data_IF_667569494164
#
_entry.id   IF_667569494164
#
_cell.length_a   1.000
_cell.length_b   1.000
_cell.length_c   1.000
_cell.angle_alpha   90.00
_cell.angle_beta   90.00
_cell.angle_gamma   90.00
#
_symmetry.space_group_name_H-M   'P 1'
#
loop_
_entity.id
_entity.type
_entity.pdbx_description
1 polymer ?
#
# COMPACT_ATOMS: atom_id res chain seq x y z
N UNK A 1 6.16 -6.94 28.67
CA UNK A 1 6.64 -7.94 27.68
C UNK A 1 7.09 -7.30 26.55
N UNK A 2 7.83 -7.52 26.29
CA UNK A 2 9.51 -6.71 25.09
C UNK A 2 8.62 -7.26 23.79
N UNK A 3 7.80 -6.69 22.96
CA UNK A 3 7.40 -6.69 21.79
C UNK A 3 8.72 -7.24 21.29
N UNK A 4 8.41 -7.93 20.21
CA UNK A 4 9.61 -8.14 19.22
C UNK A 4 9.58 -7.28 18.36
N UNK A 5 10.73 -6.06 17.55
CA UNK A 5 10.62 -5.37 16.92
C UNK A 5 10.03 -5.79 15.81
N UNK A 6 9.15 -5.50 14.77
CA UNK A 6 8.49 -5.66 13.41
C UNK A 6 10.04 -6.36 12.80
N UNK A 7 9.76 -7.49 11.85
CA UNK A 7 10.46 -8.07 11.23
C UNK A 7 10.20 -7.69 9.83
N UNK A 8 11.08 -7.75 8.49
CA UNK A 8 10.69 -7.26 7.85
C UNK A 8 11.12 -8.83 6.72
N UNK A 9 10.04 -9.26 5.84
CA UNK A 9 9.79 -10.78 5.08
C UNK A 9 9.43 -10.15 3.90
N UNK A 10 9.93 -11.00 3.01
CA UNK A 10 9.72 -11.13 1.67
C UNK A 10 8.61 -12.14 1.02
N UNK A 11 7.54 -11.68 0.57
CA UNK A 11 6.15 -12.14 0.19
C UNK A 11 6.81 -13.29 -1.00
N UNK A 12 5.95 -14.30 -1.33
CA UNK A 12 6.06 -14.80 -2.82
C UNK A 12 6.03 -14.13 -4.08
N UNK A 13 6.46 -14.33 -4.54
CA UNK A 13 6.24 -14.00 -6.58
C UNK A 13 5.80 -15.30 -7.12
N UNK A 14 4.87 -15.05 -7.84
CA UNK A 14 4.43 -16.51 -8.82
C UNK A 14 5.22 -16.74 -9.81
N UNK A 15 5.77 -17.65 -10.34
CA UNK A 15 7.01 -17.93 -11.02
C UNK A 15 6.85 -16.98 -12.48
N UNK A 16 5.22 -17.27 -12.83
CA UNK A 16 5.47 -16.30 -14.17
C UNK A 16 5.61 -14.70 -14.44
N UNK A 17 5.49 -14.23 -12.97
CA UNK A 17 5.62 -12.84 -12.16
C UNK A 17 6.85 -12.51 -12.39
N UNK A 18 7.66 -13.62 -11.07
CA UNK A 18 9.02 -13.48 -11.30
C UNK A 18 10.21 -13.84 -12.59
N UNK A 19 9.94 -14.60 -13.45
CA UNK A 19 10.05 -14.89 -14.78
C UNK A 19 9.91 -13.41 -15.74
N UNK A 20 8.91 -12.60 -15.80
CA UNK A 20 8.48 -11.31 -16.36
C UNK A 20 9.37 -9.77 -15.82
N UNK A 21 8.92 -10.00 -14.38
CA UNK A 21 9.44 -8.97 -13.59
C UNK A 21 10.55 -9.09 -12.63
N UNK A 22 11.80 -9.86 -12.60
CA UNK A 22 12.65 -10.29 -11.88
C UNK A 22 12.87 -8.93 -10.43
N UNK A 23 12.52 -8.01 -10.79
CA UNK A 23 13.01 -6.93 -9.77
C UNK A 23 11.53 -6.26 -8.75
N UNK A 24 10.20 -7.70 -9.47
CA UNK A 24 9.18 -7.15 -8.62
C UNK A 24 9.41 -7.91 -7.63
N UNK A 25 8.55 -7.42 -6.55
CA UNK A 25 8.55 -8.25 -4.96
C UNK A 25 7.25 -7.16 -3.93
N UNK A 26 6.91 -8.82 -3.05
CA UNK A 26 6.22 -7.91 -2.52
C UNK A 26 7.46 -8.20 -0.70
N UNK A 27 7.14 -6.53 0.12
CA UNK A 27 7.83 -6.63 1.20
C UNK A 27 6.10 -7.28 2.11
N UNK A 28 6.74 -7.53 3.35
CA UNK A 28 5.35 -7.16 4.80
C UNK A 28 6.25 -7.67 5.80
N UNK A 29 5.56 -6.18 6.84
CA UNK A 29 5.99 -6.39 8.04
C UNK A 29 4.86 -6.63 8.94
N UNK A 30 4.71 -7.50 9.87
CA UNK A 30 3.89 -7.80 10.76
C UNK A 30 3.78 -6.95 12.04
N UNK A 31 2.59 -6.18 12.49
CA UNK A 31 2.75 -5.23 13.30
C UNK A 31 1.73 -5.59 14.47
N UNK A 32 1.74 -5.28 15.34
CA UNK A 32 0.79 -5.71 16.60
C UNK A 32 0.49 -4.15 16.96
N UNK A 33 -1.08 -3.87 16.41
CA UNK A 33 -1.03 -2.58 16.57
C UNK A 33 -2.90 -2.11 16.28
N UNK A 34 -3.49 -1.59 17.22
CA UNK A 34 -4.58 -1.17 16.85
C UNK A 34 -5.17 -0.55 15.70
N UNK A 35 -6.03 -0.13 14.70
CA UNK A 35 -6.59 1.03 14.34
C UNK A 35 -7.77 1.88 15.76
N UNK A 36 -7.49 3.35 15.14
CA UNK A 36 -8.33 3.86 16.28
C UNK A 36 -8.49 5.44 15.70
N UNK A 37 -8.49 6.45 16.47
CA UNK A 37 -8.56 7.87 16.11
C UNK A 37 -7.33 8.40 16.46
N UNK A 38 -6.90 8.96 15.04
CA UNK A 38 -5.39 9.93 14.65
C UNK A 38 -5.29 11.02 16.05
N UNK A 39 -4.22 10.72 16.36
CA UNK A 39 -3.54 11.51 17.33
C UNK A 39 -3.42 13.08 17.07
N UNK A 40 -3.31 13.65 17.65
CA UNK A 40 -3.12 15.09 16.99
C UNK A 40 -1.98 15.66 15.96
N UNK A 41 -0.67 14.65 17.22
CA UNK A 41 0.54 14.59 16.41
C UNK A 41 0.29 14.34 14.80
N UNK A 42 -0.38 13.08 14.54
CA UNK A 42 -0.47 12.38 13.67
C UNK A 42 -1.66 13.49 11.95
N UNK A 43 -2.42 14.18 13.18
CA UNK A 43 -3.11 14.85 12.26
C UNK A 43 -2.60 16.09 11.87
N UNK A 44 -1.89 16.92 12.71
CA UNK A 44 -0.84 17.65 12.62
C UNK A 44 -0.15 17.72 11.03
N UNK A 45 0.97 16.22 11.31
CA UNK A 45 1.77 15.89 10.40
C UNK A 45 1.16 15.89 9.01
N UNK A 46 -0.20 15.22 8.97
CA UNK A 46 -0.94 15.08 7.94
C UNK A 46 -1.13 16.81 7.09
N UNK A 47 -1.69 17.50 8.32
CA UNK A 47 -1.96 19.19 7.98
C UNK A 47 -0.17 20.00 6.72
N UNK A 48 0.59 19.68 7.62
CA UNK A 48 2.10 19.60 7.22
C UNK A 48 2.32 19.45 5.82
N UNK A 49 1.93 17.78 5.40
CA UNK A 49 2.13 17.23 4.43
C UNK A 49 1.21 17.89 3.57
N UNK A 50 -0.07 18.07 3.83
CA UNK A 50 -1.41 18.54 2.54
C UNK A 50 -0.46 20.16 2.38
N UNK A 51 0.36 21.09 3.28
CA UNK A 51 0.66 21.88 2.34
C UNK A 51 1.27 21.98 1.35
N UNK A 52 2.48 20.77 1.73
CA UNK A 52 3.41 21.19 1.01
C UNK A 52 2.96 20.12 -1.01
N UNK A 53 1.48 19.19 -0.65
CA UNK A 53 1.18 19.21 -1.74
C UNK A 53 0.42 20.41 -2.52
N UNK A 54 1.39 20.95 -3.69
CA UNK A 54 0.58 22.13 -4.70
C UNK A 54 0.40 21.72 -6.33
N UNK A 55 -0.26 22.76 -6.66
CA UNK A 55 -0.69 22.19 -8.03
C UNK A 55 0.65 21.87 -8.65
N UNK A 56 1.26 22.63 -8.72
CA UNK A 56 3.19 22.63 -8.99
C UNK A 56 3.47 21.01 -8.77
N UNK A 57 3.74 21.11 -7.57
CA UNK A 57 3.95 19.78 -6.64
C UNK A 57 3.72 18.37 -7.73
N UNK A 58 2.11 18.36 -7.48
CA UNK A 58 1.29 17.40 -8.19
C UNK A 58 1.78 17.16 -9.71
N UNK A 59 2.46 18.12 -10.52
CA UNK A 59 3.27 17.74 -11.68
C UNK A 59 4.32 17.69 -11.85
N UNK A 60 5.19 18.31 -10.71
CA UNK A 60 6.45 17.32 -11.03
C UNK A 60 6.92 16.22 -9.91
N UNK A 61 5.88 15.98 -9.30
CA UNK A 61 6.09 14.43 -8.51
C UNK A 61 6.15 13.51 -9.32
N UNK A 62 5.54 13.62 -10.50
CA UNK A 62 5.65 12.64 -11.46
C UNK A 62 7.11 11.75 -11.99
N UNK A 63 7.64 13.16 -12.17
CA UNK A 63 9.12 12.82 -12.22
C UNK A 63 10.11 12.48 -11.20
N UNK A 64 9.64 12.62 -10.07
CA UNK A 64 10.36 12.13 -8.96
C UNK A 64 10.86 10.78 -8.96
N UNK A 65 12.12 10.08 -8.42
CA UNK A 65 12.58 8.30 -9.06
C UNK A 65 11.36 7.16 -8.91
N UNK A 66 10.73 7.28 -7.42
CA UNK A 66 10.01 6.13 -7.09
C UNK A 66 8.40 6.54 -7.49
N UNK A 67 7.80 7.27 -7.91
CA UNK A 67 7.14 7.54 -8.70
C UNK A 67 6.99 7.05 -9.36
N UNK A 68 7.78 8.00 -10.57
CA UNK A 68 8.43 7.48 -12.08
C UNK A 68 7.97 5.95 -12.47
N UNK A 69 9.20 4.96 -11.20
CA UNK A 69 9.27 4.26 -10.92
C UNK A 69 8.15 3.26 -11.40
N UNK A 70 6.94 3.52 -10.52
CA UNK A 70 5.50 2.69 -10.30
C UNK A 70 5.07 3.22 -11.74
N UNK A 71 4.91 4.38 -12.21
CA UNK A 71 4.41 4.76 -13.24
C UNK A 71 4.91 4.30 -14.75
N UNK A 72 6.17 3.82 -14.99
CA UNK A 72 7.23 2.46 -15.46
C UNK A 72 6.48 1.81 -15.75
N UNK A 73 6.19 0.84 -14.43
CA UNK A 73 5.76 -0.47 -13.97
C UNK A 73 4.01 -0.37 -14.24
N UNK A 74 3.31 0.51 -13.97
CA UNK A 74 1.86 0.49 -14.44
C UNK A 74 2.08 0.02 -15.59
N UNK A 75 2.62 0.98 -16.88
CA UNK A 75 2.40 0.53 -18.51
C UNK A 75 3.28 -0.08 -18.59
N UNK A 76 4.00 -1.06 -18.31
CA UNK A 76 4.39 -2.72 -18.22
C UNK A 76 3.38 -3.44 -18.64
N UNK A 77 2.72 -3.37 -17.39
CA UNK A 77 1.24 -4.23 -16.92
C UNK A 77 -0.13 -3.74 -17.52
N UNK A 78 0.20 -3.05 -18.79
CA UNK A 78 -0.99 -2.43 -19.05
C UNK A 78 -2.11 -1.23 -18.29
N UNK A 79 -1.74 -0.79 -17.53
CA UNK A 79 -2.39 0.27 -17.01
C UNK A 79 -1.43 1.36 -17.10
N UNK A 80 -2.97 2.53 -17.66
CA UNK A 80 -2.44 4.18 -17.93
C UNK A 80 -2.24 4.62 -16.88
N UNK A 81 -1.19 5.51 -16.44
CA UNK A 81 -1.10 6.22 -15.05
C UNK A 81 -1.50 7.44 -15.28
N UNK A 82 -1.88 7.84 -16.51
CA UNK A 82 -2.48 9.18 -17.13
C UNK A 82 -3.78 9.13 -16.70
N UNK A 83 -4.78 7.95 -16.92
CA UNK A 83 -5.60 7.67 -16.14
C UNK A 83 -6.14 7.20 -15.32
N UNK A 84 -5.47 5.81 -14.77
CA UNK A 84 -5.48 5.15 -13.63
C UNK A 84 -4.21 5.41 -12.93
N UNK A 85 -4.29 5.72 -11.66
CA UNK A 85 -3.20 6.94 -10.78
C UNK A 85 -2.34 5.55 -10.19
N UNK A 86 -1.42 5.81 -9.62
CA UNK A 86 -0.53 5.31 -9.05
C UNK A 86 -1.14 5.61 -7.61
N UNK A 87 -1.03 5.04 -6.38
CA UNK A 87 -1.23 5.45 -5.23
C UNK A 87 -0.92 6.69 -4.48
N UNK A 88 0.09 7.31 -5.03
CA UNK A 88 0.73 8.41 -4.37
C UNK A 88 0.59 9.96 -5.33
N UNK A 89 0.36 9.60 -6.51
CA UNK A 89 -0.77 10.30 -7.28
C UNK A 89 -2.15 10.61 -6.59
N UNK A 90 -2.88 9.52 -6.76
CA UNK A 90 -4.00 9.55 -6.02
C UNK A 90 -4.45 10.41 -5.02
N UNK A 91 -3.64 9.86 -4.14
CA UNK A 91 -3.77 10.88 -3.13
C UNK A 91 -3.35 12.17 -2.88
N UNK A 92 -2.78 13.12 -3.81
CA UNK A 92 -2.18 13.93 -4.47
C UNK A 92 -2.98 14.23 -5.17
N UNK A 93 -4.22 13.98 -6.19
CA UNK A 93 -5.40 14.27 -6.40
C UNK A 93 -6.53 14.72 -5.62
N UNK A 94 -7.27 13.80 -4.53
CA UNK A 94 -7.32 13.48 -3.59
C UNK A 94 -7.87 15.01 -2.65
N UNK A 95 -6.00 15.24 -2.89
CA UNK A 95 -6.23 16.36 -1.87
C UNK A 95 -6.23 17.67 -2.60
N UNK A 96 -6.23 17.87 -3.57
CA UNK A 96 -6.18 18.91 -4.72
C UNK A 96 -8.16 19.33 -4.47
N UNK A 97 -9.00 18.19 -4.71
CA UNK A 97 -9.72 17.72 -5.18
C UNK A 97 -10.71 18.65 -3.18
N UNK A 98 -10.28 17.82 -1.97
CA UNK A 98 -11.08 18.04 -1.38
C UNK A 98 -10.33 19.09 -0.13
N UNK A 99 -9.36 20.30 -0.61
CA UNK A 99 -8.30 20.88 -0.20
C UNK A 99 -7.93 20.77 0.79
N UNK A 100 -7.89 19.42 1.30
CA UNK A 100 -6.95 18.81 2.04
C UNK A 100 -6.73 17.31 2.63
N UNK A 101 -5.77 16.89 3.11
CA UNK A 101 -5.37 15.64 3.33
C UNK A 101 -6.68 15.44 4.98
N UNK A 102 -7.58 14.46 4.37
CA UNK A 102 -7.98 14.22 5.27
C UNK A 102 -8.16 13.21 6.23
N UNK A 103 -8.10 13.49 7.71
CA UNK A 103 -8.05 12.53 8.60
C UNK A 103 -9.19 11.50 8.71
N UNK A 104 -8.56 10.10 8.69
CA UNK A 104 -9.92 9.13 8.35
C UNK A 104 -10.09 8.08 9.82
N UNK A 105 -8.93 7.44 10.10
CA UNK A 105 -8.56 6.49 11.17
C UNK A 105 -7.22 6.41 11.15
N UNK A 106 -6.41 6.28 12.34
CA UNK A 106 -4.87 6.25 12.58
C UNK A 106 -4.16 5.35 11.39
N UNK A 107 -4.75 4.31 11.04
CA UNK A 107 -3.60 3.49 9.71
C UNK A 107 -4.07 4.15 8.54
N UNK A 108 -5.11 4.46 7.80
CA UNK A 108 -5.28 5.31 6.99
C UNK A 108 -4.95 6.03 6.46
N UNK A 109 -4.26 6.99 7.65
CA UNK A 109 -4.06 8.07 7.93
C UNK A 109 -1.99 7.70 7.65
N UNK A 110 -1.52 6.88 8.48
CA UNK A 110 -0.39 6.32 8.56
C UNK A 110 0.03 6.03 7.27
N UNK A 111 -0.86 5.38 6.23
CA UNK A 111 -1.02 5.03 5.05
C UNK A 111 -0.35 5.64 4.20
N UNK A 112 -1.46 6.85 4.33
CA UNK A 112 -1.35 8.09 3.68
C UNK A 112 0.12 8.99 3.49
N UNK A 113 0.20 8.94 4.57
CA UNK A 113 1.98 9.40 5.03
C UNK A 113 2.99 9.23 4.45
N UNK A 114 2.65 7.25 5.04
CA UNK A 114 4.18 6.95 4.16
C UNK A 114 4.34 7.10 2.46
N UNK A 115 3.21 6.38 2.10
CA UNK A 115 2.97 6.63 0.93
C UNK A 115 3.41 7.78 0.30
N UNK A 116 2.46 8.92 0.50
CA UNK A 116 3.20 10.18 0.40
C UNK A 116 4.38 10.72 0.54
N UNK A 117 5.02 10.39 1.33
CA UNK A 117 6.49 10.76 1.72
C UNK A 117 7.56 9.97 1.34
N UNK A 118 7.45 8.10 1.02
CA UNK A 118 8.30 7.82 -0.18
C UNK A 118 8.11 7.92 -1.47
N UNK A 119 6.53 7.75 -2.17
CA UNK A 119 6.36 7.45 -2.96
C UNK A 119 6.04 6.10 -3.28
N UNK A 120 6.68 5.07 -2.23
CA UNK A 120 6.07 3.68 -2.23
C UNK A 120 4.46 3.50 -1.61
N UNK A 121 3.91 2.92 -2.61
CA UNK A 121 2.56 2.35 -1.67
C UNK A 121 2.64 1.36 -1.03
N UNK A 122 1.60 1.46 -0.06
CA UNK A 122 1.74 0.69 1.44
C UNK A 122 0.19 0.12 1.49
N UNK A 123 -0.47 -0.78 1.65
CA UNK A 123 -1.50 -0.89 2.09
C UNK A 123 -1.73 -2.32 3.73
N UNK A 124 -2.29 -2.35 3.99
CA UNK A 124 -2.81 -3.28 5.39
C UNK A 124 -3.62 -4.22 5.46
N UNK A 125 -3.61 -5.41 5.89
CA UNK A 125 -4.34 -6.31 6.12
C UNK A 125 -4.66 -6.40 7.68
N UNK A 126 -5.66 -7.16 7.69
CA UNK A 126 -6.17 -8.10 8.98
C UNK A 126 -4.87 -9.16 9.48
N UNK A 127 -4.17 -9.41 10.04
CA UNK A 127 -3.55 -10.45 9.99
C UNK A 127 -4.16 -11.73 10.36
N UNK A 128 -5.10 -11.76 11.38
CA UNK A 128 -5.92 -12.57 11.58
C UNK A 128 -6.95 -13.10 10.47
N UNK A 129 -6.72 -12.60 9.28
CA UNK A 129 -7.82 -13.36 8.44
C UNK A 129 -6.79 -13.43 7.04
N UNK A 130 -5.98 -13.57 7.14
CA UNK A 130 -4.99 -13.51 5.88
C UNK A 130 -4.31 -15.04 6.22
N UNK A 131 -4.14 -15.72 5.24
CA UNK A 131 -3.20 -17.04 5.11
C UNK A 131 -1.87 -17.08 5.32
N UNK A 132 -1.18 -17.64 5.43
CA UNK A 132 0.40 -18.10 6.24
C UNK A 132 0.88 -17.41 5.40
N UNK A 133 1.03 -17.80 4.29
CA UNK A 133 2.29 -16.84 2.64
C UNK A 133 1.55 -15.87 2.31
N UNK A 134 2.09 -15.00 2.08
CA UNK A 134 1.49 -13.71 1.55
C UNK A 134 2.31 -13.39 0.08
N UNK A 135 1.85 -13.07 -0.93
CA UNK A 135 2.77 -12.88 -2.38
C UNK A 135 1.75 -12.17 -3.52
N UNK A 136 2.52 -12.26 -4.53
CA UNK A 136 2.27 -11.72 -6.03
C UNK A 136 1.59 -12.63 -6.89
N UNK A 137 0.53 -13.06 -7.51
CA UNK A 137 0.17 -13.69 -8.62
C UNK A 137 -0.26 -12.94 -9.71
N UNK A 138 -1.13 -13.37 -10.48
CA UNK A 138 -1.83 -13.12 -11.58
C UNK A 138 -3.10 -13.80 -11.19
N UNK A 139 -4.40 -13.44 -11.51
CA UNK A 139 -5.69 -13.37 -11.51
C UNK A 139 -6.08 -14.27 -12.57
N UNK A 140 -6.76 -15.85 -12.41
CA UNK A 140 -7.44 -16.08 -12.70
C UNK A 140 -8.78 -15.87 -13.33
N UNK A 141 -9.61 -16.58 -14.59
CA UNK A 141 -10.68 -16.28 -14.84
C UNK A 141 -11.75 -15.79 -13.80
N UNK A 142 -12.67 -14.89 -14.31
CA UNK A 142 -14.03 -14.82 -13.42
C UNK A 142 -13.86 -14.67 -12.04
N UNK A 143 -11.94 -14.30 -11.65
CA UNK A 143 -11.97 -14.15 -10.13
C UNK A 143 -11.89 -13.01 -9.45
N UNK A 144 -12.90 -13.39 -8.39
CA UNK A 144 -13.11 -11.94 -7.18
C UNK A 144 -12.24 -11.68 -6.14
N UNK A 145 -12.51 -10.05 -6.30
CA UNK A 145 -11.49 -9.55 -4.99
C UNK A 145 -12.11 -9.73 -3.64
N UNK A 146 -11.22 -11.10 -2.62
CA UNK A 146 -12.18 -11.01 -1.80
C UNK A 146 -13.14 -12.38 -1.97
N UNK A 147 -13.74 -12.68 -1.26
CA UNK A 147 -15.16 -13.20 -1.79
C UNK A 147 -16.36 -12.95 -2.31
N UNK A 148 -17.03 -11.64 -1.47
CA UNK A 148 -18.02 -11.00 -2.00
C UNK A 148 -17.42 -10.29 -2.99
N UNK A 149 -16.59 -9.57 -3.11
CA UNK A 149 -15.92 -8.06 -4.60
C UNK A 149 -16.38 -8.09 -5.32
N UNK A 150 -16.07 -7.38 -6.38
CA UNK A 150 -16.06 -7.32 -7.68
C UNK A 150 -15.11 -8.30 -8.41
N UNK A 151 -15.47 -8.84 -9.66
CA UNK A 151 -14.70 -9.56 -10.04
C UNK A 151 -13.54 -8.75 -11.02
N UNK A 152 -12.13 -9.75 -10.89
CA UNK A 152 -11.55 -8.97 -11.59
C UNK A 152 -10.88 -9.07 -12.96
N UNK A 153 -10.22 -8.03 -13.70
CA UNK A 153 -9.76 -8.61 -15.05
C UNK A 153 -9.29 -10.15 -14.99
N UNK A 154 -8.91 -10.55 -15.95
CA UNK A 154 -8.38 -11.92 -15.98
C UNK A 154 -6.78 -11.37 -16.29
N UNK A 155 -5.91 -12.15 -15.73
CA UNK A 155 -4.71 -11.67 -15.59
C UNK A 155 -4.06 -10.40 -15.24
N UNK A 156 -4.81 -10.12 -14.22
CA UNK A 156 -4.26 -8.81 -13.36
C UNK A 156 -3.51 -9.60 -12.58
N UNK A 157 -2.18 -8.70 -11.71
CA UNK A 157 -1.49 -8.79 -10.99
C UNK A 157 -2.29 -8.57 -9.70
N UNK A 158 -1.96 -9.05 -8.52
CA UNK A 158 -3.20 -9.20 -7.26
C UNK A 158 -2.27 -9.21 -6.35
N UNK A 159 -2.18 -8.94 -4.68
CA UNK A 159 -1.63 -9.54 -3.77
C UNK A 159 -2.30 -10.61 -3.06
N UNK A 160 -2.28 -12.27 -2.96
CA UNK A 160 -2.51 -13.25 -3.08
C UNK A 160 -2.20 -13.44 -1.63
N UNK A 161 -3.03 -14.49 -0.97
CA UNK A 161 -2.52 -15.42 0.01
C UNK A 161 -2.89 -17.34 -0.84
N UNK A 162 -2.23 -18.46 -0.08
CA UNK A 162 -2.72 -19.64 -0.98
C UNK A 162 -4.16 -19.66 -1.58
N UNK A 163 -5.18 -19.25 -1.30
CA UNK A 163 -6.64 -19.06 -1.35
C UNK A 163 -7.08 -18.06 -1.99
N UNK A 164 -6.94 -17.06 -2.01
CA UNK A 164 -7.51 -15.90 -1.81
C UNK A 164 -6.93 -14.90 -2.63
N UNK A 165 -7.56 -13.77 -3.50
CA UNK A 165 -6.96 -12.51 -3.63
C UNK A 165 -7.15 -11.79 -3.05
N UNK A 166 -6.27 -10.66 -1.54
CA UNK A 166 -6.60 -9.82 -0.73
C UNK A 166 -6.49 -8.37 -1.30
N UNK A 167 -5.93 -7.97 -2.40
CA UNK A 167 -5.83 -6.93 -2.67
C UNK A 167 -5.30 -6.27 -4.12
N UNK A 168 -5.82 -5.49 -4.67
CA UNK A 168 -5.49 -5.83 -5.66
C UNK A 168 -4.19 -4.11 -6.09
N UNK A 169 -3.18 -4.06 -7.11
CA UNK A 169 -1.71 -3.11 -7.46
C UNK A 169 -2.63 -1.50 -6.71
N UNK A 170 -3.38 -1.04 -7.16
CA UNK A 170 -4.19 0.14 -6.53
C UNK A 170 -4.51 0.14 -5.34
N UNK A 171 -4.13 -0.48 -4.65
CA UNK A 171 -4.57 0.07 -3.10
C UNK A 171 -5.66 -0.46 -2.16
N UNK A 172 -6.86 -1.05 -3.44
CA UNK A 172 -8.06 -2.20 -3.20
C UNK A 172 -8.07 -3.19 -2.23
N UNK A 173 -8.33 -2.84 -1.16
CA UNK A 173 -8.26 -4.36 -0.37
C UNK A 173 -9.87 -4.78 -0.26
N UNK A 174 -10.00 -6.29 -0.25
CA UNK A 174 -10.74 -6.76 0.15
C UNK A 174 -11.77 -6.26 1.47
N UNK A 175 -12.85 -6.46 1.33
CA UNK A 175 -13.86 -6.23 2.78
C UNK A 175 -13.49 -7.13 3.80
N UNK A 176 -13.07 -8.69 3.34
CA UNK A 176 -12.87 -9.86 4.08
C UNK A 176 -11.81 -9.53 4.71
N UNK A 177 -10.35 -9.32 4.03
CA UNK A 177 -9.55 -9.22 4.38
C UNK A 177 -8.70 -7.64 4.82
N UNK A 178 -9.37 -6.92 4.93
CA UNK A 178 -9.50 -5.59 5.17
C UNK A 178 -9.22 -5.32 7.17
N UNK A 179 -8.63 -4.64 7.31
CA UNK A 179 -8.10 -4.26 8.64
C UNK A 179 -9.65 -3.19 9.93
N UNK A 180 -10.35 -4.04 10.64
CA UNK A 180 -11.37 -3.41 11.21
C UNK A 180 -10.91 -2.67 12.69
N UNK A 181 -11.89 -2.02 13.34
CA UNK A 181 -11.59 -1.49 14.50
C UNK A 181 -11.13 -2.67 15.57
N UNK A 182 -11.78 -3.83 15.51
CA UNK A 182 -11.32 -4.82 16.24
C UNK A 182 -9.91 -6.02 16.02
N UNK A 183 -8.94 -5.68 15.29
CA UNK A 183 -8.30 -5.66 14.73
C UNK A 183 -7.08 -5.44 15.79
N UNK A 184 -5.99 -6.53 16.17
CA UNK A 184 -5.35 -5.89 16.95
C UNK A 184 -3.68 -6.38 16.33
N UNK A 185 -3.65 -6.77 15.03
CA UNK A 185 -2.64 -7.64 14.49
C UNK A 185 -2.77 -7.59 13.06
N UNK A 186 -1.74 -6.79 12.28
CA UNK A 186 -2.09 -6.19 10.99
C UNK A 186 -0.74 -7.03 9.63
N UNK A 187 -0.81 -7.42 8.72
CA UNK A 187 -0.23 -7.23 8.00
C UNK A 187 0.18 -6.17 7.08
N UNK A 188 1.81 -5.19 6.99
CA UNK A 188 1.40 -4.29 5.98
C UNK A 188 2.26 -4.73 5.16
N UNK A 189 1.82 -4.70 3.41
CA UNK A 189 2.23 -5.10 2.38
C UNK A 189 2.87 -3.51 1.48
N UNK A 190 4.13 -3.77 1.35
CA UNK A 190 4.85 -2.41 0.32
C UNK A 190 5.31 -3.28 -1.00
N UNK A 191 4.85 -2.97 -2.12
CA UNK A 191 4.75 -3.27 -3.45
C UNK A 191 6.43 -2.67 -3.97
N UNK A 192 7.70 -3.83 -4.31
CA UNK A 192 8.75 -3.16 -4.73
C UNK A 192 8.71 -3.40 -6.10
N UNK A 193 9.34 -2.33 -6.96
CA UNK A 193 9.35 -2.30 -8.47
C UNK A 193 10.79 -2.00 -9.12
N UNK A 194 10.97 -2.32 -10.27
CA UNK A 194 12.06 -1.86 -10.82
C UNK A 194 12.44 -0.64 -10.78
N UNK A 195 13.56 -0.60 -10.16
CA UNK A 195 13.89 1.14 -9.71
C UNK A 195 13.72 1.72 -8.25
N UNK A 196 12.77 1.23 -7.43
CA UNK A 196 12.57 1.26 -6.34
C UNK A 196 13.48 0.61 -5.33
N UNK A 197 14.02 1.79 -4.34
CA UNK A 197 15.77 1.06 -3.56
C UNK A 197 14.48 0.38 -2.70
N UNK A 198 15.69 -0.63 -2.02
CA UNK A 198 14.93 -1.13 -0.72
C UNK A 198 14.71 -0.54 0.61
N UNK A 199 16.03 0.81 0.55
CA UNK A 199 15.59 1.55 1.83
C UNK A 199 14.28 2.23 1.68
N UNK A 200 13.41 2.47 0.88
CA UNK A 200 12.22 3.37 0.59
C UNK A 200 11.04 2.41 0.81
N UNK A 201 11.10 1.39 0.39
CA UNK A 201 10.42 0.43 0.57
C UNK A 201 10.48 -0.04 2.55
N UNK A 202 11.71 -0.68 2.68
CA UNK A 202 11.81 -0.14 4.29
C UNK A 202 11.15 0.93 4.99
N UNK A 203 11.59 2.31 4.44
CA UNK A 203 11.50 3.43 5.27
C UNK A 203 9.25 4.21 5.27
N UNK A 204 9.19 3.18 3.93
CA UNK A 204 7.03 3.23 3.94
C UNK A 204 6.90 2.42 4.80
N UNK A 205 7.33 0.84 5.25
CA UNK A 205 7.14 -0.36 6.50
C UNK A 205 7.46 1.03 7.63
N UNK A 206 8.54 1.16 7.78
CA UNK A 206 8.67 1.39 9.45
C UNK A 206 7.87 3.13 9.54
N UNK A 207 7.82 3.91 8.43
CA UNK A 207 6.80 5.16 8.61
C UNK A 207 5.54 4.70 8.94
N UNK A 208 4.75 3.87 8.40
CA UNK A 208 3.65 3.18 8.95
C UNK A 208 3.66 2.86 10.41
N UNK A 209 4.58 1.67 10.95
CA UNK A 209 4.53 1.16 12.19
C UNK A 209 4.76 2.12 13.39
N UNK A 210 5.89 2.97 12.87
CA UNK A 210 5.78 4.28 13.68
C UNK A 210 5.04 4.88 14.30
N UNK A 211 3.82 5.28 13.02
CA UNK A 211 2.81 6.29 13.08
C UNK A 211 1.83 5.40 13.85
N UNK A 212 1.73 3.92 13.93
CA UNK A 212 0.61 3.31 14.73
C UNK A 212 1.35 3.64 16.47
N UNK A 213 2.21 3.25 16.60
CA UNK A 213 2.96 3.18 17.66
C UNK A 213 2.91 4.43 18.37
N UNK A 214 2.87 5.66 17.64
CA UNK A 214 2.60 6.97 18.12
C UNK A 214 0.67 7.03 18.68
N UNK A 215 0.35 6.13 18.54
CA UNK A 215 -1.64 6.30 18.60
C UNK A 215 -1.77 4.91 19.85
N UNK A 216 -0.72 4.40 20.21
CA UNK A 216 -1.06 3.99 21.68
C UNK A 216 -0.53 4.85 22.81
#
# INVERSE_FOLDING_TARGET
>A
MTVAAPELERGWVDRELAEEFPALALWLMRVQARSGHSPEAVRRRLRQLSDRITGGHVIHMRQDPVPWAYRVFWRQIGIDPDTDRTPVEQIALDRLEWGGLRSRNLLDDALVIATFETGVPVIALDADKVGKAIGLRLTGDDERLGEAGRILSSRQIVVADEDRCLAVLSGEVSQDHGVRDSARNMVLCALQVKGVPEISIEEALWTVSDTLADGE
#
